data_IF_402465128202
#
_entry.id   IF_402465128202
#
_cell.length_a   1.000
_cell.length_b   1.000
_cell.length_c   1.000
_cell.angle_alpha   90.00
_cell.angle_beta   90.00
_cell.angle_gamma   90.00
#
_symmetry.space_group_name_H-M   'P 1'
#
loop_
_entity.id
_entity.type
_entity.pdbx_description
1 polymer ?
#
# COMPACT_ATOMS: atom_id res chain seq x y z
N UNK A 1 -19.51 -21.95 -3.64
CA UNK A 1 -18.03 -22.95 -4.03
C UNK A 1 -17.19 -22.76 -3.37
N UNK A 2 -16.08 -23.19 -3.01
CA UNK A 2 -14.89 -22.81 -2.17
C UNK A 2 -13.64 -23.23 -3.34
N UNK A 3 -12.95 -22.33 -3.89
CA UNK A 3 -11.34 -22.52 -4.94
C UNK A 3 -10.35 -22.52 -3.63
N UNK A 4 -9.25 -23.53 -4.06
CA UNK A 4 -8.36 -23.83 -3.22
C UNK A 4 -7.32 -23.28 -3.98
N UNK A 5 -5.98 -22.45 -3.25
CA UNK A 5 -4.97 -21.80 -3.94
C UNK A 5 -4.15 -22.21 -3.79
N UNK A 6 -3.14 -23.17 -4.45
CA UNK A 6 -1.73 -23.97 -4.21
C UNK A 6 -0.54 -23.55 -4.32
N UNK A 7 0.10 -22.75 -3.13
CA UNK A 7 1.67 -22.24 -4.18
C UNK A 7 2.57 -22.75 -3.39
N UNK A 8 3.86 -23.36 -4.22
CA UNK A 8 5.19 -24.61 -3.46
C UNK A 8 5.88 -23.27 -3.76
N UNK A 9 6.78 -22.90 -2.25
CA UNK A 9 7.27 -22.28 -1.85
C UNK A 9 8.61 -22.91 -0.66
N UNK A 10 9.83 -22.92 -0.96
CA UNK A 10 11.21 -22.87 0.18
C UNK A 10 9.91 -23.06 1.68
N UNK A 11 10.88 -24.00 2.26
CA UNK A 11 10.20 -24.10 3.93
C UNK A 11 10.66 -22.67 4.26
N UNK A 12 11.73 -21.81 4.13
CA UNK A 12 12.11 -20.51 4.94
C UNK A 12 11.66 -19.84 4.36
N UNK A 13 11.16 -19.77 3.41
CA UNK A 13 9.63 -18.71 3.30
C UNK A 13 8.52 -18.88 3.81
N UNK A 14 8.23 -19.91 3.78
CA UNK A 14 6.81 -20.05 4.65
C UNK A 14 6.67 -19.85 6.00
N UNK A 15 7.75 -20.55 6.41
CA UNK A 15 8.30 -19.87 7.80
C UNK A 15 7.80 -18.62 7.73
N UNK A 16 8.98 -17.59 7.73
CA UNK A 16 9.34 -16.14 7.13
C UNK A 16 7.70 -15.37 6.94
N UNK A 17 6.80 -15.53 5.89
CA UNK A 17 5.74 -15.18 5.66
C UNK A 17 4.83 -15.60 6.99
N UNK A 18 4.83 -16.91 7.43
CA UNK A 18 3.70 -16.47 8.63
C UNK A 18 4.37 -15.77 10.18
N UNK A 19 5.24 -16.06 10.45
CA UNK A 19 5.95 -14.90 11.31
C UNK A 19 5.31 -13.65 11.10
N UNK A 20 5.72 -12.99 10.13
CA UNK A 20 5.25 -11.81 9.43
C UNK A 20 4.04 -11.87 9.65
N UNK A 21 2.77 -12.24 9.17
CA UNK A 21 1.20 -12.77 9.17
C UNK A 21 0.97 -12.68 10.40
N UNK A 22 1.55 -13.53 11.46
CA UNK A 22 1.65 -13.19 12.95
C UNK A 22 1.56 -12.08 13.84
N UNK A 23 2.76 -11.45 13.37
CA UNK A 23 3.46 -9.99 13.78
C UNK A 23 2.30 -8.83 13.53
N UNK A 24 1.61 -8.95 12.39
CA UNK A 24 0.19 -7.80 11.70
C UNK A 24 -0.63 -8.52 12.24
N UNK A 25 -1.16 -8.95 12.72
CA UNK A 25 -1.97 -9.53 13.43
C UNK A 25 -3.31 -10.62 12.99
N UNK A 26 -2.67 -11.21 11.68
CA UNK A 26 -3.47 -11.82 10.73
C UNK A 26 -3.97 -13.24 11.67
N UNK A 27 -4.84 -14.18 11.41
CA UNK A 27 -5.26 -14.87 12.44
C UNK A 27 -5.30 -16.42 11.25
N UNK A 28 -4.32 -15.92 9.88
CA UNK A 28 -3.73 -17.02 9.03
C UNK A 28 -3.53 -16.52 7.80
N UNK A 29 -2.73 -17.27 7.56
CA UNK A 29 -2.12 -17.08 6.18
C UNK A 29 -2.71 -16.48 4.95
N UNK A 30 -3.96 -17.23 5.00
CA UNK A 30 -4.98 -16.81 3.54
C UNK A 30 -5.56 -15.41 4.27
N UNK A 31 -6.06 -15.22 5.14
CA UNK A 31 -6.28 -13.61 5.49
C UNK A 31 -5.12 -12.71 5.31
N UNK A 32 -3.80 -13.21 5.41
CA UNK A 32 -2.82 -11.88 5.00
C UNK A 32 -2.50 -11.75 3.64
N UNK A 33 -2.32 -13.24 2.67
CA UNK A 33 -2.50 -12.97 1.35
C UNK A 33 -4.24 -11.94 0.84
N UNK A 34 -5.50 -12.21 1.15
CA UNK A 34 -6.38 -11.38 0.67
C UNK A 34 -5.81 -10.33 1.43
N UNK A 35 -5.52 -9.44 2.48
CA UNK A 35 -4.83 -8.16 2.58
C UNK A 35 -4.20 -7.99 1.47
N UNK A 36 -3.14 -8.56 1.34
CA UNK A 36 -2.21 -8.40 0.41
C UNK A 36 -2.64 -8.10 -1.08
N UNK A 37 -3.37 -8.45 -1.27
CA UNK A 37 -4.29 -8.34 -2.50
C UNK A 37 -5.13 -7.36 -2.56
N UNK A 38 -5.45 -7.03 -1.30
CA UNK A 38 -6.68 -5.85 -0.90
C UNK A 38 -5.87 -4.43 -1.39
N UNK A 39 -4.51 -4.14 -0.58
CA UNK A 39 -3.69 -3.94 -0.70
C UNK A 39 -3.22 -3.33 -2.20
N UNK A 40 -2.97 -4.17 -2.81
CA UNK A 40 -2.32 -3.93 -3.86
C UNK A 40 -3.22 -3.25 -5.12
N UNK A 41 -4.87 -3.61 -4.50
CA UNK A 41 -5.55 -2.52 -5.01
C UNK A 41 -5.91 -1.44 -5.29
N UNK A 42 -5.74 -0.99 -4.14
CA UNK A 42 -5.41 -0.01 -3.10
C UNK A 42 -3.93 0.82 -3.52
N UNK A 43 -2.96 0.86 -3.94
CA UNK A 43 -2.31 1.40 -4.17
C UNK A 43 -2.02 1.66 -6.05
N UNK A 44 -1.85 3.21 -5.75
CA UNK A 44 -1.21 4.21 -7.38
C UNK A 44 -0.14 3.58 -7.73
N UNK A 45 -0.74 3.29 -9.16
CA UNK A 45 0.27 3.04 -10.11
C UNK A 45 1.79 3.71 -10.29
N UNK A 46 2.74 3.29 -10.35
CA UNK A 46 3.98 4.51 -10.72
C UNK A 46 3.57 5.41 -11.92
N UNK A 47 2.52 5.28 -12.62
CA UNK A 47 2.48 6.44 -13.82
C UNK A 47 1.54 7.33 -12.90
N UNK A 48 0.75 6.60 -12.61
CA UNK A 48 -0.57 8.13 -11.86
C UNK A 48 0.14 9.25 -11.04
N UNK A 49 0.90 8.16 -9.64
CA UNK A 49 2.23 9.19 -9.08
C UNK A 49 2.82 9.88 -10.16
N UNK A 50 3.79 9.41 -11.28
CA UNK A 50 4.01 10.33 -11.50
C UNK A 50 3.59 12.06 -12.23
N UNK A 51 2.30 11.36 -12.96
CA UNK A 51 1.19 12.55 -13.30
C UNK A 51 0.73 13.48 -12.01
N UNK A 52 0.57 12.88 -11.27
CA UNK A 52 0.16 13.89 -9.79
C UNK A 52 1.29 14.39 -9.32
N UNK A 53 2.51 13.90 -9.21
CA UNK A 53 3.74 14.66 -8.93
C UNK A 53 4.07 16.01 -9.87
N UNK A 54 3.79 15.77 -11.15
CA UNK A 54 3.94 16.64 -12.13
C UNK A 54 3.02 17.70 -12.20
N UNK A 55 1.66 17.07 -11.82
CA UNK A 55 0.49 18.30 -11.76
C UNK A 55 1.21 19.28 -10.33
N UNK A 56 1.38 18.71 -8.91
CA UNK A 56 1.87 19.20 -8.26
C UNK A 56 2.55 20.30 -8.35
N UNK A 57 3.53 20.11 -9.42
CA UNK A 57 5.11 20.86 -8.98
C UNK A 57 4.14 21.93 -10.11
N UNK A 58 3.34 21.63 -11.18
CA UNK A 58 2.85 23.06 -12.00
C UNK A 58 1.65 24.18 -11.06
N UNK A 59 1.29 23.41 -9.55
CA UNK A 59 0.23 23.89 -9.21
C UNK A 59 1.10 25.01 -8.48
N UNK A 60 1.97 24.47 -7.55
CA UNK A 60 3.11 25.08 -6.99
C UNK A 60 3.71 26.52 -7.54
N UNK A 61 4.37 25.59 -8.72
CA UNK A 61 4.57 27.25 -9.76
C UNK A 61 3.36 27.97 -10.12
N UNK A 62 2.45 27.72 -9.94
CA UNK A 62 1.12 28.59 -10.91
C UNK A 62 1.05 29.47 -9.36
N UNK A 63 1.89 29.40 -8.20
CA UNK A 63 1.40 30.10 -6.69
C UNK A 63 0.21 29.44 -6.22
N UNK A 64 -0.56 28.34 -6.32
CA UNK A 64 -1.67 27.92 -6.49
C UNK A 64 -1.50 27.18 -4.65
N UNK A 65 -0.06 27.10 -4.44
CA UNK A 65 0.37 26.92 -3.15
C UNK A 65 -0.14 27.42 -2.03
N UNK A 66 -0.72 27.32 -0.41
CA UNK A 66 -0.65 28.18 0.39
C UNK A 66 0.58 27.70 1.34
N UNK A 67 1.54 28.90 1.80
CA UNK A 67 2.56 29.42 2.53
C UNK A 67 1.72 28.50 4.34
N UNK A 68 1.54 27.62 4.83
CA UNK A 68 0.93 27.11 6.31
C UNK A 68 2.44 27.43 7.51
N UNK A 69 2.10 28.29 8.10
CA UNK A 69 3.21 28.76 9.27
C UNK A 69 3.13 27.03 10.11
N UNK A 70 1.54 27.02 10.49
CA UNK A 70 1.62 25.09 11.38
C UNK A 70 1.00 24.31 10.81
N UNK A 71 0.96 23.40 10.78
CA UNK A 71 -0.09 22.27 10.99
C UNK A 71 -1.35 23.01 11.21
N UNK A 72 -1.50 23.43 12.16
CA UNK A 72 -3.19 24.02 12.50
C UNK A 72 -3.44 25.13 11.40
N UNK A 73 -2.58 25.41 10.47
CA UNK A 73 -3.36 26.22 9.76
C UNK A 73 -3.88 25.12 7.93
N UNK A 74 -3.64 23.89 7.76
CA UNK A 74 -4.11 23.08 6.95
C UNK A 74 -5.38 22.28 7.78
N UNK A 75 -5.81 22.23 8.41
CA UNK A 75 -6.97 21.74 9.45
C UNK A 75 -8.13 22.51 9.54
#
# INVERSE_FOLDING_TARGET
MRQVLSISLPATEVRRIRTIAKRQGHRSMSAYVHHLLKTDQDIMSDTELLKRVREARKEYRAGKAIKARSMADLL
#
